data_IF_433620738500
#
_entry.id   IF_433620738500
#
_cell.length_a   1.000
_cell.length_b   1.000
_cell.length_c   1.000
_cell.angle_alpha   90.00
_cell.angle_beta   90.00
_cell.angle_gamma   90.00
#
_symmetry.space_group_name_H-M   'P 1'
#
loop_
_entity.id
_entity.type
_entity.pdbx_description
1 polymer ?
#
# COMPACT_ATOMS: atom_id res chain seq x y z
N UNK A 1 -1.37 -17.39 11.07
CA UNK A 1 -1.48 -17.49 10.02
C UNK A 1 -1.74 -15.93 9.02
N UNK A 2 -1.31 -15.37 8.10
CA UNK A 2 -1.55 -14.08 7.04
C UNK A 2 -2.11 -14.46 6.53
N UNK A 3 -3.70 -13.55 6.27
CA UNK A 3 -4.41 -13.53 4.71
C UNK A 3 -4.01 -12.38 5.11
N UNK A 4 -4.76 -11.97 3.18
CA UNK A 4 -4.65 -10.76 2.52
C UNK A 4 -5.87 -10.94 1.69
N UNK A 5 -6.90 -9.81 1.90
CA UNK A 5 -8.03 -9.90 1.33
C UNK A 5 -8.68 -8.69 1.17
N UNK A 6 -9.54 -8.26 0.33
CA UNK A 6 -10.22 -7.29 0.03
C UNK A 6 -10.80 -6.40 1.85
N UNK A 7 -11.18 -4.94 2.10
CA UNK A 7 -11.29 -4.59 3.09
C UNK A 7 -12.53 -4.41 2.64
N UNK A 8 -13.45 -4.55 3.78
CA UNK A 8 -14.82 -4.51 4.27
C UNK A 8 -15.26 -3.77 5.05
N UNK A 9 -16.59 -2.99 4.69
CA UNK A 9 -17.48 -1.85 5.14
C UNK A 9 -16.82 -1.93 6.53
N UNK A 10 -16.93 -3.01 7.13
CA UNK A 10 -16.81 -2.79 9.14
C UNK A 10 -15.05 -2.80 9.38
N UNK A 11 -14.19 -2.81 8.50
CA UNK A 11 -13.10 -2.28 8.65
C UNK A 11 -12.71 -1.46 8.74
N UNK A 12 -13.49 -0.52 9.20
CA UNK A 12 -13.00 1.76 9.24
C UNK A 12 -12.10 1.89 9.93
N UNK A 13 -13.00 1.36 11.27
CA UNK A 13 -12.08 1.52 12.52
C UNK A 13 -11.04 0.90 12.14
N UNK A 14 -10.75 0.26 12.29
CA UNK A 14 -9.41 -0.89 12.18
C UNK A 14 -7.90 -0.13 11.34
N UNK A 15 -9.22 0.11 9.79
CA UNK A 15 -8.29 0.58 9.10
C UNK A 15 -7.68 1.89 9.40
N UNK A 16 -8.41 2.77 9.76
CA UNK A 16 -8.69 4.21 10.51
C UNK A 16 -7.12 4.28 11.35
N UNK A 17 -7.29 3.35 12.30
CA UNK A 17 -6.10 3.06 13.08
C UNK A 17 -4.29 2.96 12.54
N UNK A 18 -4.85 1.76 11.76
CA UNK A 18 -3.51 1.90 10.71
C UNK A 18 -2.74 3.11 9.97
N UNK A 19 -4.02 3.54 9.12
CA UNK A 19 -4.00 4.73 8.60
C UNK A 19 -3.35 5.88 9.15
N UNK A 20 -3.83 6.08 10.12
CA UNK A 20 -3.43 7.40 11.41
C UNK A 20 -1.96 6.95 11.54
N UNK A 21 -1.65 5.45 12.11
CA UNK A 21 0.22 5.49 12.34
C UNK A 21 0.50 5.34 10.59
N UNK A 22 0.49 5.03 9.69
CA UNK A 22 1.28 5.49 8.59
C UNK A 22 1.18 6.94 8.24
N UNK A 23 0.39 7.43 8.88
CA UNK A 23 0.46 9.19 8.42
C UNK A 23 1.11 9.51 9.55
N UNK A 24 1.54 9.10 10.92
CA UNK A 24 2.16 9.76 11.90
C UNK A 24 3.72 9.13 11.42
N UNK A 25 3.92 8.14 10.89
CA UNK A 25 5.45 7.83 10.42
C UNK A 25 5.90 8.52 9.69
N UNK A 26 5.25 9.04 8.67
CA UNK A 26 5.27 10.34 7.67
C UNK A 26 5.32 11.38 8.45
N UNK A 27 4.59 11.91 9.11
CA UNK A 27 4.51 13.71 10.33
C UNK A 27 3.44 13.94 8.97
N UNK A 28 2.36 13.25 9.00
CA UNK A 28 1.90 14.42 7.85
C UNK A 28 0.12 14.23 8.55
N UNK A 29 -0.10 15.44 9.15
CA UNK A 29 -1.51 15.88 9.54
C UNK A 29 -2.25 15.38 8.89
N UNK A 30 -3.27 15.04 9.54
CA UNK A 30 -4.31 14.17 8.84
C UNK A 30 -6.20 14.70 9.32
N UNK A 31 -6.72 15.44 8.67
CA UNK A 31 -8.49 15.29 9.47
C UNK A 31 -9.15 14.27 9.02
N UNK A 32 -10.24 14.15 10.45
CA UNK A 32 -11.05 13.25 9.96
C UNK A 32 -12.01 13.06 8.74
N UNK A 33 -12.35 14.42 8.17
CA UNK A 33 -13.05 14.69 6.67
C UNK A 33 -12.27 13.40 5.98
N UNK A 34 -10.69 13.97 6.26
CA UNK A 34 -9.72 13.60 5.11
C UNK A 34 -9.76 11.68 4.89
N UNK A 35 -9.64 11.11 6.09
CA UNK A 35 -9.83 9.24 6.43
C UNK A 35 -10.86 9.25 5.90
N UNK A 36 -11.94 9.91 6.10
CA UNK A 36 -13.19 9.93 5.53
C UNK A 36 -13.27 9.23 4.13
N UNK A 37 -12.69 10.32 3.29
CA UNK A 37 -13.08 10.61 2.03
C UNK A 37 -11.82 9.20 1.23
N UNK A 38 -11.08 9.29 1.69
CA UNK A 38 -10.04 8.27 1.92
C UNK A 38 -10.49 6.59 1.74
N UNK A 39 -11.34 6.68 2.67
CA UNK A 39 -12.22 5.24 2.87
C UNK A 39 -13.14 5.12 1.64
N UNK A 40 -14.17 6.40 1.54
CA UNK A 40 -15.42 6.25 0.55
C UNK A 40 -14.74 6.28 -0.62
N UNK A 41 -13.46 6.34 -1.12
CA UNK A 41 -13.03 5.65 -2.36
C UNK A 41 -12.56 4.90 -2.63
N UNK A 42 -11.87 3.87 -1.79
CA UNK A 42 -11.74 2.66 -1.74
C UNK A 42 -12.83 1.79 -1.36
N UNK A 43 -14.03 2.00 -0.79
CA UNK A 43 -15.12 1.55 -0.79
C UNK A 43 -16.01 1.39 -2.48
N UNK A 44 -15.43 2.43 -2.64
CA UNK A 44 -16.31 2.67 -4.21
C UNK A 44 -15.40 1.96 -5.40
N UNK A 45 -13.83 1.63 -5.19
CA UNK A 45 -13.06 1.41 -6.06
C UNK A 45 -13.23 2.41 -7.36
N UNK A 46 -12.89 3.43 -7.13
CA UNK A 46 -13.11 4.91 -7.94
C UNK A 46 -11.24 4.78 -8.17
N UNK A 47 -11.04 3.93 -8.93
CA UNK A 47 -9.56 4.07 -9.27
C UNK A 47 -8.45 3.53 -8.97
N UNK A 48 -8.68 3.43 -7.28
CA UNK A 48 -8.15 3.34 -6.57
C UNK A 48 -8.75 1.74 -5.40
N UNK A 49 -7.71 0.81 -5.48
CA UNK A 49 -7.49 0.03 -4.63
C UNK A 49 -7.26 -0.88 -3.08
N UNK A 50 -7.75 -1.57 -2.90
CA UNK A 50 -6.74 -1.96 -1.45
C UNK A 50 -6.91 -3.33 -0.82
N UNK A 51 -5.79 -4.03 -0.74
CA UNK A 51 -6.08 -5.31 0.18
C UNK A 51 -5.85 -5.02 1.64
N UNK A 52 -6.19 -5.64 2.67
CA UNK A 52 -5.73 -5.59 4.05
C UNK A 52 -5.44 -6.94 4.43
N UNK A 53 -4.22 -7.39 5.20
CA UNK A 53 -3.88 -8.14 6.12
C UNK A 53 -3.82 -8.39 7.27
N UNK A 54 -4.25 -10.00 7.73
CA UNK A 54 -5.56 -10.38 8.83
C UNK A 54 -3.89 -11.29 9.31
N UNK A 55 -4.14 -11.12 11.09
CA UNK A 55 -3.30 -11.77 11.82
C UNK A 55 -4.31 -12.21 12.50
N UNK A 56 -3.90 -13.71 12.20
CA UNK A 56 -5.27 -14.20 13.84
C UNK A 56 -6.85 -14.11 13.59
N UNK A 57 -7.09 -12.93 12.19
CA UNK A 57 -8.60 -12.68 11.67
C UNK A 57 -8.30 -11.07 12.44
N UNK A 58 -7.16 -10.33 13.06
CA UNK A 58 -7.32 -8.92 13.09
C UNK A 58 -6.71 -7.82 12.04
N UNK A 59 -7.47 -7.15 11.81
CA UNK A 59 -6.72 -6.36 10.45
C UNK A 59 -5.19 -5.67 11.22
N UNK A 60 -4.00 -5.93 10.49
CA UNK A 60 -2.51 -5.53 10.73
C UNK A 60 -2.05 -5.25 9.72
N UNK A 61 -2.77 -4.86 8.66
CA UNK A 61 -1.82 -4.06 7.79
C UNK A 61 -2.40 -3.56 6.60
N UNK A 62 -2.30 -2.56 5.81
CA UNK A 62 -2.74 -2.15 4.35
C UNK A 62 -1.95 -2.54 2.97
N UNK A 63 -2.38 -2.28 2.04
CA UNK A 63 -1.82 -1.70 0.80
C UNK A 63 -2.57 -1.11 0.23
N UNK A 64 -2.46 0.11 -0.30
CA UNK A 64 -3.79 0.87 -1.45
C UNK A 64 -2.64 0.79 -2.74
N UNK A 65 -3.42 0.76 -3.73
CA UNK A 65 -2.73 0.85 -4.87
C UNK A 65 -3.64 1.21 -6.03
N UNK A 66 -2.95 1.03 -7.46
CA UNK A 66 -3.99 1.74 -8.89
C UNK A 66 -3.05 1.34 -9.85
N UNK A 67 -3.86 1.64 -10.66
CA UNK A 67 -3.67 1.16 -12.27
C UNK A 67 -3.40 2.25 -13.18
N UNK A 68 -2.19 2.60 -13.61
CA UNK A 68 -2.07 3.47 -14.50
C UNK A 68 -1.75 3.60 -16.01
N UNK A 69 -2.14 4.31 -17.23
CA UNK A 69 -2.00 4.50 -18.32
C UNK A 69 -0.36 4.31 -18.91
N UNK A 70 -0.03 3.59 -19.67
CA UNK A 70 1.18 3.80 -20.34
C UNK A 70 1.48 4.15 -21.72
N UNK A 71 1.77 5.50 -22.19
CA UNK A 71 2.18 5.19 -23.63
C UNK A 71 3.05 4.32 -24.47
N UNK A 72 4.50 3.42 -23.40
CA UNK A 72 4.88 3.09 -24.26
C UNK A 72 4.72 1.38 -23.86
N UNK A 73 3.68 0.89 -23.04
CA UNK A 73 3.19 -0.34 -22.51
C UNK A 73 2.03 -0.81 -21.94
N UNK A 74 1.61 -1.74 -21.60
CA UNK A 74 0.04 -1.79 -21.42
C UNK A 74 0.27 -1.02 -19.63
N UNK A 75 -0.81 -1.15 -18.99
CA UNK A 75 -1.13 -0.37 -17.84
C UNK A 75 -0.25 -1.03 -16.65
N UNK A 76 0.43 -0.03 -15.82
CA UNK A 76 1.39 -0.03 -14.89
C UNK A 76 0.42 -0.14 -13.74
N UNK A 77 0.72 -0.94 -12.68
CA UNK A 77 0.39 -0.79 -11.32
C UNK A 77 1.24 -0.16 -10.28
N UNK A 78 0.63 0.92 -9.78
CA UNK A 78 1.49 2.24 -9.13
C UNK A 78 1.27 1.18 -7.46
N UNK A 79 1.50 0.62 -6.30
CA UNK A 79 1.25 0.78 -5.01
C UNK A 79 2.05 2.07 -4.17
N UNK A 80 0.90 2.63 -3.59
CA UNK A 80 0.55 3.95 -3.30
C UNK A 80 1.58 3.99 -2.00
N UNK A 81 0.66 3.23 -0.97
CA UNK A 81 0.51 3.15 0.64
C UNK A 81 0.83 1.94 0.93
N UNK A 82 1.93 1.05 1.68
CA UNK A 82 1.62 0.28 2.54
C UNK A 82 2.67 0.73 3.86
N UNK A 83 1.53 -0.46 4.99
CA UNK A 83 1.66 0.16 6.02
C UNK A 83 1.64 -1.59 6.87
N UNK A 84 2.37 -1.66 7.89
CA UNK A 84 2.34 -2.88 8.64
C UNK A 84 2.42 -2.52 10.31
N UNK A 85 1.52 -2.65 11.00
CA UNK A 85 1.27 -2.51 12.36
C UNK A 85 2.02 -2.78 13.28
N UNK A 86 2.91 -1.71 13.80
CA UNK A 86 4.39 -2.01 14.63
C UNK A 86 4.33 -3.00 15.29
N UNK A 87 3.47 -3.32 15.78
CA UNK A 87 3.39 -4.66 17.01
C UNK A 87 3.77 -6.10 16.64
N UNK A 88 3.61 -6.25 14.87
CA UNK A 88 3.32 -7.26 14.19
C UNK A 88 4.68 -7.52 13.11
N UNK A 89 5.59 -6.53 13.15
CA UNK A 89 6.66 -5.96 12.17
C UNK A 89 7.72 -7.18 11.83
N UNK A 90 8.45 -7.78 10.69
CA UNK A 90 9.60 -8.55 10.77
C UNK A 90 8.64 -10.09 10.75
N UNK A 91 7.24 -10.24 10.46
CA UNK A 91 6.58 -11.54 10.51
C UNK A 91 5.71 -11.44 9.09
N UNK A 92 6.15 -10.82 7.92
CA UNK A 92 6.27 -11.06 6.87
C UNK A 92 4.92 -10.39 6.36
N UNK A 93 4.42 -9.87 7.08
CA UNK A 93 2.84 -8.76 6.37
C UNK A 93 3.18 -8.04 5.38
N UNK A 94 4.37 -7.39 5.26
CA UNK A 94 4.72 -5.85 3.95
C UNK A 94 4.49 -7.02 2.83
N UNK A 95 5.24 -8.45 3.39
CA UNK A 95 5.67 -8.83 1.85
C UNK A 95 4.40 -9.63 1.57
N UNK A 96 3.76 -9.86 2.22
CA UNK A 96 2.53 -10.61 1.57
C UNK A 96 1.56 -9.31 1.09
N UNK A 97 1.52 -8.27 1.52
CA UNK A 97 0.68 -7.41 0.73
C UNK A 97 0.81 -7.49 -0.16
N UNK A 98 2.51 -6.69 -1.04
CA UNK A 98 3.30 -6.90 -1.91
C UNK A 98 2.99 -8.28 -2.46
N UNK A 99 3.29 -9.45 -2.64
CA UNK A 99 2.85 -10.36 -3.12
C UNK A 99 1.55 -10.60 -3.65
N UNK A 100 0.63 -10.06 -2.87
CA UNK A 100 -0.59 -9.80 -3.10
C UNK A 100 -1.00 -9.08 -4.24
N UNK A 101 -0.83 -8.06 -4.41
CA UNK A 101 -0.68 -6.57 -5.49
C UNK A 101 -0.09 -7.51 -6.73
N UNK A 102 0.84 -7.97 -6.66
CA UNK A 102 1.54 -8.27 -7.90
C UNK A 102 1.07 -9.74 -8.56
N UNK A 103 0.18 -10.57 -7.72
CA UNK A 103 -0.45 -11.69 -8.22
C UNK A 103 -1.73 -10.82 -9.04
N UNK A 104 -2.66 -9.81 -8.76
CA UNK A 104 -3.52 -9.15 -9.75
C UNK A 104 -2.45 -8.24 -10.46
N UNK A 105 -1.65 -7.91 -10.77
CA UNK A 105 -0.74 -6.61 -12.09
C UNK A 105 -0.67 -8.27 -12.47
N UNK A 106 -0.49 -9.68 -12.32
CA UNK A 106 -0.05 -10.36 -13.67
C UNK A 106 -1.70 -11.03 -14.02
N UNK A 107 -2.41 -11.02 -13.12
CA UNK A 107 -3.87 -11.57 -13.91
C UNK A 107 -4.52 -10.24 -14.71
N UNK A 108 -3.79 -9.11 -14.40
CA UNK A 108 -4.03 -8.40 -15.32
C UNK A 108 -2.88 -7.89 -16.56
N UNK A 109 -2.16 -8.70 -16.78
CA UNK A 109 -0.88 -8.62 -17.78
C UNK A 109 -0.26 -7.02 -17.58
N UNK A 110 -0.37 -6.60 -16.29
CA UNK A 110 0.28 -5.64 -16.32
C UNK A 110 1.56 -5.40 -16.97
N UNK A 111 2.54 -4.68 -17.00
CA UNK A 111 3.62 -4.15 -17.28
C UNK A 111 5.09 -4.17 -16.31
N UNK A 112 4.69 -4.11 -15.33
CA UNK A 112 5.12 -3.82 -14.06
C UNK A 112 4.62 -3.14 -12.66
N UNK A 113 4.76 -3.14 -11.82
CA UNK A 113 4.91 -3.10 -10.35
C UNK A 113 6.10 -2.01 -9.62
N UNK A 114 5.30 -0.94 -9.41
CA UNK A 114 6.38 -0.35 -8.82
C UNK A 114 5.99 0.56 -7.21
N UNK A 115 6.59 1.40 -6.52
CA UNK A 115 6.67 1.95 -5.45
C UNK A 115 7.51 2.78 -4.94
N UNK A 116 7.22 3.68 -4.38
CA UNK A 116 8.36 4.89 -3.70
C UNK A 116 8.81 4.91 -2.17
N UNK A 117 9.97 4.49 -1.78
CA UNK A 117 9.80 5.06 -0.17
C UNK A 117 11.09 6.06 -0.29
N UNK A 118 11.73 6.56 0.77
CA UNK A 118 12.97 7.46 1.29
C UNK A 118 13.89 6.54 1.17
N UNK A 119 14.72 7.32 0.73
CA UNK A 119 16.13 6.89 0.36
C UNK A 119 16.48 6.47 1.88
N UNK A 120 16.24 7.22 3.01
CA UNK A 120 17.03 6.61 4.34
C UNK A 120 16.02 5.42 5.01
N UNK A 121 15.07 4.81 4.89
CA UNK A 121 14.51 3.90 4.96
C UNK A 121 14.73 2.49 5.35
N UNK A 122 15.61 2.30 5.87
CA UNK A 122 17.11 1.45 5.58
C UNK A 122 15.85 -0.25 6.34
N UNK A 123 14.75 0.26 7.21
CA UNK A 123 14.13 -0.80 7.47
C UNK A 123 13.01 -1.78 6.02
N UNK A 124 12.68 -0.79 5.45
CA UNK A 124 11.59 -1.15 4.12
C UNK A 124 12.39 -1.39 3.34
N UNK A 125 13.32 -0.59 2.81
CA UNK A 125 14.37 -1.29 2.26
C UNK A 125 15.17 -2.42 2.03
N UNK A 126 15.18 -3.14 3.35
CA UNK A 126 15.65 -4.72 3.49
C UNK A 126 14.81 -5.52 3.33
N UNK A 127 13.09 -4.94 3.05
CA UNK A 127 12.99 -5.95 2.51
C UNK A 127 12.50 -5.74 0.38
N UNK A 128 12.43 -4.63 0.16
CA UNK A 128 12.44 -3.60 -1.06
C UNK A 128 13.46 -4.61 -1.73
N UNK A 129 14.90 -4.61 -1.37
CA UNK A 129 16.42 -5.08 -1.95
C UNK A 129 15.96 -6.84 -2.28
N UNK A 130 15.15 -7.35 -1.23
CA UNK A 130 14.93 -9.38 -1.48
C UNK A 130 13.95 -8.92 -2.23
N UNK A 131 12.91 -8.59 -2.60
CA UNK A 131 11.55 -8.60 -3.20
C UNK A 131 11.65 -7.98 -5.09
N UNK A 132 12.41 -6.93 -5.11
CA UNK A 132 12.16 -5.89 -6.47
C UNK A 132 13.66 -5.21 -6.60
N UNK A 133 13.81 -4.97 -7.23
CA UNK A 133 14.95 -3.89 -7.57
C UNK A 133 15.13 -2.44 -7.94
N UNK A 134 16.09 -1.91 -7.17
CA UNK A 134 15.95 -0.36 -7.00
C UNK A 134 16.30 0.29 -8.52
N UNK A 135 15.72 1.02 -9.02
CA UNK A 135 16.02 1.36 -10.39
C UNK A 135 17.03 3.00 -10.43
N UNK A 136 16.89 3.95 -9.05
CA UNK A 136 17.81 4.85 -8.98
C UNK A 136 17.16 6.14 -9.58
N UNK A 137 15.69 5.53 -9.57
CA UNK A 137 14.73 7.23 -9.74
C UNK A 137 14.93 8.02 -8.29
N UNK A 138 14.49 9.49 -8.96
CA UNK A 138 14.28 9.79 -7.58
C UNK A 138 12.83 10.60 -7.60
N UNK A 139 12.35 11.72 -7.06
CA UNK A 139 11.14 12.18 -7.01
C UNK A 139 11.10 13.05 -6.77
N UNK A 140 10.32 14.42 -7.36
CA UNK A 140 10.49 15.68 -7.42
C UNK A 140 9.05 16.12 -7.45
N UNK A 141 8.58 16.95 -6.86
CA UNK A 141 7.55 17.44 -6.18
C UNK A 141 7.64 18.91 -6.49
N UNK A 142 6.17 19.72 -6.96
CA UNK A 142 6.01 20.84 -7.02
C UNK A 142 4.90 20.97 -6.87
N UNK A 143 4.88 21.71 -5.80
CA UNK A 143 4.12 22.49 -5.00
C UNK A 143 2.75 23.22 -5.67
N UNK A 144 1.62 23.23 -5.93
CA UNK A 144 0.43 23.37 -6.51
C UNK A 144 -0.38 24.33 -6.08
#
# INVERSE_FOLDING_TARGET
>A
MITVDALRPEDRAAWGRLAAGYKHFYNTPTSEAEYDEAWRRLQTGDGVFAFGARLDGQLVGFVHYLFHTSIWARDVVYLQDLFTDASVRGRGVARALIERVAQVARERQAARLYWLTQETNQTARALYDKVATFKGFIRYDLPL
#
